data_IF_250519018429
#
_entry.id   IF_250519018429
#
_cell.length_a   1.000
_cell.length_b   1.000
_cell.length_c   1.000
_cell.angle_alpha   90.00
_cell.angle_beta   90.00
_cell.angle_gamma   90.00
#
_symmetry.space_group_name_H-M   'P 1'
#
loop_
_entity.id
_entity.type
_entity.pdbx_description
1 polymer ?
#
# COMPACT_ATOMS: atom_id res chain seq x y z
N UNK A 1 5.78 10.77 21.38
CA UNK A 1 6.43 12.23 20.91
C UNK A 1 5.54 13.10 20.55
N UNK A 2 5.15 14.33 21.31
CA UNK A 2 3.91 14.33 21.14
C UNK A 2 4.18 16.03 20.19
N UNK A 3 3.12 16.15 19.07
CA UNK A 3 3.57 17.01 18.16
C UNK A 3 2.10 17.93 18.03
N UNK A 4 2.02 18.87 16.75
CA UNK A 4 1.13 19.57 16.94
C UNK A 4 -0.06 18.74 15.77
N UNK A 5 -1.08 18.86 16.14
CA UNK A 5 -1.70 18.23 14.56
C UNK A 5 -1.54 18.73 13.69
N UNK A 6 -1.43 20.03 12.99
CA UNK A 6 -1.11 20.23 12.25
C UNK A 6 -0.02 19.83 11.17
N UNK A 7 1.14 19.38 12.10
CA UNK A 7 2.20 18.76 11.31
C UNK A 7 2.06 17.07 11.15
N UNK A 8 0.84 16.60 11.36
CA UNK A 8 0.74 15.29 11.04
C UNK A 8 0.54 15.01 9.39
N UNK A 9 1.16 13.79 9.16
CA UNK A 9 0.91 13.38 7.22
C UNK A 9 0.34 11.80 7.19
N UNK A 10 0.10 11.66 6.15
CA UNK A 10 -0.15 10.94 5.77
C UNK A 10 1.09 9.50 6.05
N UNK A 11 0.67 8.11 6.35
CA UNK A 11 1.33 7.16 6.71
C UNK A 11 2.08 7.39 8.61
N UNK A 12 1.59 8.77 9.48
CA UNK A 12 2.50 8.49 10.21
C UNK A 12 1.66 7.98 11.34
N UNK A 13 2.11 7.40 12.71
CA UNK A 13 0.95 6.56 13.25
C UNK A 13 1.02 7.58 14.77
N UNK A 14 -0.33 7.59 14.86
CA UNK A 14 -0.77 8.18 16.14
C UNK A 14 -1.54 7.17 17.42
N UNK A 15 -0.88 7.40 18.39
CA UNK A 15 -1.36 6.82 19.99
C UNK A 15 -2.61 7.72 20.18
N UNK A 16 -3.77 6.71 20.73
CA UNK A 16 -4.57 7.84 20.97
C UNK A 16 -5.63 6.73 22.37
N UNK A 17 -5.62 6.99 23.49
CA UNK A 17 -6.18 6.17 24.02
C UNK A 17 -5.81 4.85 24.34
N UNK A 18 -4.79 4.69 24.51
CA UNK A 18 -4.01 3.27 24.72
C UNK A 18 -4.31 2.45 22.90
N UNK A 19 -4.33 3.09 22.16
CA UNK A 19 -4.69 2.49 20.73
C UNK A 19 -3.70 3.04 19.46
N UNK A 20 -3.41 2.63 18.46
CA UNK A 20 -1.98 2.82 17.63
C UNK A 20 -3.23 3.17 16.43
N UNK A 21 -3.21 4.16 15.52
CA UNK A 21 -3.69 4.67 14.00
C UNK A 21 -2.92 5.14 13.35
N UNK A 22 -2.96 4.20 11.88
CA UNK A 22 -2.54 4.67 10.97
C UNK A 22 -3.27 5.66 10.32
N UNK A 23 -2.74 7.21 9.79
CA UNK A 23 -3.24 8.20 9.12
C UNK A 23 -3.11 7.93 7.72
N UNK A 24 -4.73 8.08 7.04
CA UNK A 24 -5.11 7.58 5.89
C UNK A 24 -4.86 9.37 5.14
N UNK A 25 -5.27 10.03 5.92
CA UNK A 25 -5.53 10.85 4.90
C UNK A 25 -5.51 12.52 5.94
N UNK A 26 -4.55 13.51 6.09
CA UNK A 26 -4.38 14.43 6.79
C UNK A 26 -4.01 16.30 6.26
N UNK A 27 -5.56 17.00 6.40
CA UNK A 27 -5.59 18.27 5.71
C UNK A 27 -6.20 19.42 6.62
N UNK A 28 -5.33 20.15 6.64
CA UNK A 28 -5.23 21.51 7.37
C UNK A 28 -6.39 22.53 6.62
N UNK A 29 -7.76 22.67 7.46
CA UNK A 29 -8.80 23.52 7.03
C UNK A 29 -8.31 24.81 7.56
N UNK A 30 -8.26 25.95 6.49
CA UNK A 30 -7.88 27.23 7.18
C UNK A 30 -9.74 27.84 6.78
N UNK A 31 -10.71 27.83 7.44
CA UNK A 31 -11.67 28.70 7.00
C UNK A 31 -11.42 30.28 7.23
N UNK A 32 -12.48 30.96 6.32
CA UNK A 32 -12.24 32.38 6.35
C UNK A 32 -12.70 33.10 7.67
N UNK A 33 -13.45 32.34 8.54
CA UNK A 33 -14.09 32.63 9.64
C UNK A 33 -13.69 31.39 10.55
N UNK A 34 -13.04 31.49 11.52
CA UNK A 34 -13.36 30.84 12.80
C UNK A 34 -11.92 29.93 12.71
N UNK A 35 -11.32 29.42 13.49
CA UNK A 35 -10.42 28.15 13.95
C UNK A 35 -9.68 27.74 13.09
N UNK A 36 -8.72 27.27 12.72
CA UNK A 36 -7.94 26.44 11.73
C UNK A 36 -7.94 25.17 12.51
N UNK A 37 -8.16 24.01 11.43
CA UNK A 37 -8.53 22.59 12.26
C UNK A 37 -7.87 21.81 11.56
N UNK A 38 -7.68 20.83 11.93
CA UNK A 38 -6.94 19.59 10.97
C UNK A 38 -7.44 18.29 11.08
N UNK A 39 -8.07 18.13 10.00
CA UNK A 39 -9.24 16.92 9.66
C UNK A 39 -8.37 15.51 9.25
N UNK A 40 -8.29 14.46 10.37
CA UNK A 40 -7.44 13.43 10.10
C UNK A 40 -8.08 12.27 10.45
N UNK A 41 -7.93 11.73 9.09
CA UNK A 41 -8.65 10.31 8.65
C UNK A 41 -7.53 9.17 9.02
N UNK A 42 -8.21 7.92 9.67
CA UNK A 42 -7.06 7.11 10.00
C UNK A 42 -7.63 6.26 10.87
N UNK A 43 -6.74 4.86 10.65
CA UNK A 43 -7.27 3.11 10.26
C UNK A 43 -7.04 2.85 11.96
N UNK A 44 -7.86 2.29 12.64
CA UNK A 44 -7.23 1.46 14.39
C UNK A 44 -6.46 0.61 13.37
N UNK A 45 -5.29 -0.14 14.38
CA UNK A 45 -4.60 -1.07 13.45
C UNK A 45 -5.16 -2.36 14.22
N UNK A 46 -5.64 -2.35 15.03
CA UNK A 46 -6.13 -3.38 16.33
C UNK A 46 -7.65 -4.32 15.60
N UNK A 47 -7.92 -3.41 14.98
CA UNK A 47 -9.66 -4.24 14.09
C UNK A 47 -9.39 -3.70 12.81
N UNK A 48 -8.91 -2.46 11.99
CA UNK A 48 -9.27 -1.85 10.93
C UNK A 48 -10.22 -0.94 11.20
N UNK A 49 -11.08 -0.72 12.09
CA UNK A 49 -11.96 0.69 11.45
C UNK A 49 -11.52 2.02 11.32
N UNK A 50 -11.78 2.56 10.86
CA UNK A 50 -11.82 4.17 10.13
C UNK A 50 -12.61 4.78 11.16
N UNK A 51 -11.43 5.99 11.42
CA UNK A 51 -12.31 7.06 12.51
C UNK A 51 -11.97 8.43 11.52
N UNK A 52 -12.14 9.23 11.67
CA UNK A 52 -12.37 10.71 10.94
C UNK A 52 -12.18 11.56 12.69
N UNK A 53 -10.99 12.20 13.02
CA UNK A 53 -10.92 13.04 14.06
C UNK A 53 -10.38 14.66 13.21
N UNK A 54 -11.46 16.07 14.09
CA UNK A 54 -10.85 17.09 14.13
C UNK A 54 -10.56 17.62 15.18
N UNK A 55 -9.11 18.16 14.83
CA UNK A 55 -8.49 18.55 15.90
C UNK A 55 -8.32 19.99 15.65
N UNK A 56 -7.84 21.29 16.61
CA UNK A 56 -7.37 22.55 16.31
C UNK A 56 -6.19 22.22 15.95
N UNK A 57 -5.61 23.09 15.04
CA UNK A 57 -4.13 23.11 14.21
C UNK A 57 -2.83 22.85 15.60
N UNK A 58 -3.45 23.71 16.28
CA UNK A 58 -2.73 23.87 17.50
C UNK A 58 -2.37 22.03 18.65
N UNK A 59 -3.51 21.90 18.45
CA UNK A 59 -3.45 20.98 20.00
C UNK A 59 -2.28 19.94 19.40
N UNK A 60 -2.39 19.00 21.20
CA UNK A 60 -0.92 18.16 20.64
C UNK A 60 -1.93 16.43 20.28
N UNK A 61 -1.03 15.84 19.52
CA UNK A 61 -1.44 14.45 19.52
C UNK A 61 -0.03 13.57 19.29
N UNK A 62 0.26 12.10 20.41
CA UNK A 62 0.81 11.53 20.74
C UNK A 62 1.08 10.85 19.38
N UNK A 63 2.25 11.41 18.46
CA UNK A 63 2.99 10.79 17.30
C UNK A 63 4.01 9.15 17.44
N UNK A 64 3.77 7.91 17.18
CA UNK A 64 4.58 7.03 17.69
C UNK A 64 5.33 6.84 16.51
N UNK A 65 6.54 6.21 17.34
CA UNK A 65 7.83 6.17 16.72
C UNK A 65 7.95 4.96 15.83
N UNK A 66 8.05 5.30 14.63
CA UNK A 66 8.70 3.83 13.56
C UNK A 66 9.47 3.59 13.26
N UNK A 67 10.02 2.41 12.80
CA UNK A 67 10.90 2.03 12.23
C UNK A 67 10.59 0.97 11.15
N UNK A 68 11.53 1.31 10.11
CA UNK A 68 11.08 0.76 8.62
C UNK A 68 12.14 -0.51 8.78
N UNK A 69 11.60 -1.76 8.60
CA UNK A 69 12.76 -2.91 8.67
C UNK A 69 12.30 -4.36 7.34
N UNK A 70 13.52 -4.31 6.59
CA UNK A 70 13.01 -5.60 5.64
C UNK A 70 12.47 -6.69 6.02
N UNK A 71 11.37 -6.97 5.57
CA UNK A 71 11.01 -8.68 5.73
C UNK A 71 10.81 -9.46 4.27
N UNK A 72 10.69 -11.07 4.68
CA UNK A 72 10.27 -11.52 3.46
C UNK A 72 9.07 -12.40 3.41
N UNK A 73 8.73 -12.13 2.31
CA UNK A 73 7.19 -12.25 2.16
C UNK A 73 7.14 -14.10 2.29
N UNK A 74 6.73 -14.65 3.58
CA UNK A 74 6.50 -16.09 3.37
C UNK A 74 5.06 -16.79 2.71
N UNK A 75 3.77 -16.56 3.21
CA UNK A 75 2.95 -17.22 3.11
C UNK A 75 1.59 -16.38 3.48
N UNK A 76 0.53 -16.50 3.09
CA UNK A 76 -0.49 -16.27 3.53
C UNK A 76 -1.55 -17.72 4.32
N UNK A 77 -1.91 -17.38 5.39
CA UNK A 77 -2.97 -18.22 6.24
C UNK A 77 -4.47 -17.61 6.59
N UNK A 78 -5.39 -18.42 7.04
CA UNK A 78 -6.59 -17.69 7.62
C UNK A 78 -6.81 -16.06 8.23
N UNK A 79 -5.26 -16.31 9.18
CA UNK A 79 -5.44 -15.49 10.18
C UNK A 79 -4.73 -13.62 9.85
N UNK A 80 -3.72 -14.01 8.67
CA UNK A 80 -2.89 -12.93 7.98
C UNK A 80 -1.66 -13.68 6.84
N UNK A 81 -0.84 -12.66 6.95
CA UNK A 81 0.39 -12.27 5.90
C UNK A 81 0.93 -12.85 6.96
N UNK A 82 2.36 -13.85 6.82
CA UNK A 82 3.46 -14.30 7.07
C UNK A 82 4.68 -13.92 6.64
N UNK A 83 5.58 -13.13 7.45
CA UNK A 83 6.65 -11.96 6.77
C UNK A 83 8.29 -13.31 7.90
N UNK A 84 9.10 -12.79 7.58
CA UNK A 84 10.45 -12.61 8.12
C UNK A 84 11.04 -11.81 7.81
N UNK A 85 11.97 -11.62 9.16
CA UNK A 85 12.50 -10.44 9.01
C UNK A 85 14.06 -10.76 8.70
N UNK A 86 14.45 -10.28 7.69
CA UNK A 86 15.55 -10.17 6.56
C UNK A 86 16.43 -10.22 7.20
N UNK A 87 17.09 -9.79 8.49
CA UNK A 87 18.27 -10.01 9.65
C UNK A 87 17.86 -10.94 10.54
N UNK A 88 17.38 -10.72 11.31
CA UNK A 88 17.10 -11.89 12.66
C UNK A 88 16.25 -12.62 12.24
N UNK A 89 15.95 -13.19 11.09
CA UNK A 89 14.90 -14.27 10.73
C UNK A 89 13.43 -14.70 11.98
N UNK A 90 13.21 -13.88 12.55
CA UNK A 90 12.13 -13.65 13.73
C UNK A 90 10.84 -13.56 12.64
N UNK A 91 9.79 -14.21 12.95
CA UNK A 91 8.89 -14.48 12.07
C UNK A 91 7.81 -13.27 12.34
N UNK A 92 6.88 -12.88 11.78
CA UNK A 92 5.54 -11.85 12.25
C UNK A 92 4.59 -11.79 11.04
N UNK A 93 3.59 -12.03 11.95
CA UNK A 93 2.09 -12.07 11.11
C UNK A 93 1.51 -10.59 10.84
N UNK A 94 1.29 -10.33 9.67
CA UNK A 94 1.03 -9.00 9.17
C UNK A 94 -1.10 -9.10 8.97
N UNK A 95 -1.98 -8.66 9.73
CA UNK A 95 -3.30 -8.57 9.35
C UNK A 95 -3.66 -8.30 8.35
N UNK A 96 -4.74 -8.71 7.37
CA UNK A 96 -5.21 -8.39 6.54
C UNK A 96 -5.52 -7.58 6.23
N UNK A 97 -6.07 -6.28 7.10
CA UNK A 97 -6.53 -4.73 7.07
C UNK A 97 -5.12 -4.17 6.27
N UNK A 98 -3.67 -4.47 7.37
CA UNK A 98 -3.06 -3.79 7.11
C UNK A 98 -1.80 -3.86 5.90
N UNK A 99 -1.68 -5.12 5.36
CA UNK A 99 -1.43 -5.53 3.63
C UNK A 99 -2.29 -4.97 3.01
N UNK A 100 -3.44 -4.88 2.93
CA UNK A 100 -4.79 -4.42 2.32
C UNK A 100 -4.40 -4.05 0.38
N UNK A 101 -4.47 -3.39 -0.04
CA UNK A 101 -4.49 -3.75 -1.84
C UNK A 101 -3.19 -4.08 -1.95
N UNK A 102 -2.06 -4.69 -1.14
CA UNK A 102 -0.84 -4.91 -1.69
C UNK A 102 -1.18 -6.20 -1.79
N UNK A 103 -1.93 -7.01 -1.46
CA UNK A 103 -2.03 -8.35 -1.22
C UNK A 103 -1.76 -9.13 -2.74
N UNK A 104 -2.66 -8.85 -3.51
CA UNK A 104 -2.40 -8.88 -4.93
C UNK A 104 -1.15 -9.56 -5.78
N UNK A 105 -0.07 -8.46 -4.77
CA UNK A 105 1.33 -8.31 -5.33
C UNK A 105 2.12 -8.91 -4.67
N UNK A 106 1.82 -9.38 -3.49
CA UNK A 106 2.60 -10.67 -2.80
C UNK A 106 2.88 -12.00 -3.81
N UNK A 107 4.33 -12.20 -3.69
CA UNK A 107 5.13 -13.02 -4.32
C UNK A 107 6.05 -14.09 -3.39
N UNK A 108 6.24 -15.24 -3.34
CA UNK A 108 7.05 -15.70 -2.00
C UNK A 108 8.21 -15.37 -2.22
N UNK A 109 8.69 -15.24 -1.22
CA UNK A 109 10.30 -14.62 -1.00
C UNK A 109 10.38 -12.79 -1.61
N UNK A 110 9.64 -12.21 -1.80
CA UNK A 110 9.67 -11.01 -2.23
C UNK A 110 9.75 -10.01 -0.81
N UNK A 111 11.13 -9.14 -1.06
CA UNK A 111 11.57 -8.30 -0.34
C UNK A 111 10.44 -6.91 0.12
N UNK A 112 10.11 -7.07 1.33
CA UNK A 112 8.82 -5.82 1.73
C UNK A 112 9.32 -5.16 2.85
N UNK A 113 9.34 -3.58 2.78
CA UNK A 113 9.65 -2.77 3.97
C UNK A 113 8.16 -2.74 5.07
N UNK A 114 8.63 -3.39 6.27
CA UNK A 114 7.23 -3.26 7.30
C UNK A 114 7.66 -2.07 8.59
N UNK A 115 6.28 -0.95 8.26
CA UNK A 115 6.65 -0.02 9.48
C UNK A 115 6.25 -0.54 11.03
N UNK A 116 7.57 -0.76 11.84
CA UNK A 116 6.95 -1.26 12.66
C UNK A 116 7.22 -0.84 14.30
N UNK A 117 6.28 -0.47 14.88
CA UNK A 117 5.78 -0.11 16.37
C UNK A 117 6.05 -0.76 17.36
N UNK A 118 7.87 -0.99 17.82
CA UNK A 118 8.03 -2.55 18.86
C UNK A 118 8.25 -3.39 17.75
N UNK A 119 6.67 -4.47 18.58
CA UNK A 119 7.02 -5.85 17.54
C UNK A 119 5.59 -5.65 16.89
N UNK A 120 5.26 -4.48 16.77
CA UNK A 120 3.43 -4.27 16.18
C UNK A 120 3.85 -3.90 14.63
N UNK A 121 3.27 -4.70 13.61
CA UNK A 121 3.62 -4.41 12.15
C UNK A 121 2.22 -3.27 11.98
N UNK A 122 2.82 -2.04 11.57
CA UNK A 122 1.26 -1.17 10.90
C UNK A 122 1.04 -0.69 9.73
N UNK A 123 2.56 -0.79 8.77
CA UNK A 123 2.07 -0.59 7.24
C UNK A 123 3.48 -1.48 6.57
N UNK A 124 2.89 -1.30 5.49
CA UNK A 124 3.74 -2.26 4.22
C UNK A 124 3.80 -1.50 3.40
N UNK A 125 5.48 -1.39 2.68
CA UNK A 125 5.58 -0.92 1.58
C UNK A 125 6.48 -1.96 0.74
N UNK A 126 5.25 -1.97 -0.17
CA UNK A 126 5.81 -2.96 -1.78
C UNK A 126 7.06 -2.33 -2.47
N UNK A 127 7.81 -3.01 -3.23
CA UNK A 127 8.91 -2.69 -4.11
C UNK A 127 7.78 -1.86 -4.81
N UNK A 128 8.62 -0.85 -5.30
CA UNK A 128 7.55 0.18 -7.01
C UNK A 128 7.13 -0.62 -7.75
N UNK A 129 7.72 -1.60 -8.25
CA UNK A 129 7.61 -2.41 -9.73
C UNK A 129 7.44 -4.06 -9.11
N UNK A 130 6.44 -4.60 -9.84
CA UNK A 130 6.51 -5.97 -9.74
C UNK A 130 6.20 -6.90 -11.10
N UNK A 131 6.78 -7.62 -11.37
CA UNK A 131 6.88 -8.65 -12.77
C UNK A 131 5.62 -9.53 -12.75
N UNK A 132 4.64 -9.52 -13.75
CA UNK A 132 3.31 -10.35 -13.65
C UNK A 132 3.58 -10.85 -15.50
N UNK A 133 2.73 -11.45 -15.23
CA UNK A 133 2.50 -12.35 -16.24
C UNK A 133 0.79 -12.34 -16.87
N UNK A 134 0.91 -11.72 -18.25
CA UNK A 134 -0.47 -11.25 -18.67
C UNK A 134 -1.20 -12.62 -18.99
N UNK A 135 -2.32 -12.96 -18.37
CA UNK A 135 -2.98 -14.08 -18.81
C UNK A 135 -3.69 -14.23 -19.32
N UNK A 136 -4.71 -12.86 -20.02
CA UNK A 136 -5.69 -12.75 -20.66
C UNK A 136 -6.01 -11.44 -20.83
N UNK A 137 -6.24 -11.60 -22.82
CA UNK A 137 -6.03 -10.15 -23.07
C UNK A 137 -6.63 -10.34 -24.71
N UNK A 138 -6.81 -9.51 -25.38
CA UNK A 138 -7.54 -9.45 -26.29
C UNK A 138 -6.43 -9.92 -27.72
N UNK A 139 -6.40 -10.46 -28.68
CA UNK A 139 -5.39 -10.71 -29.07
C UNK A 139 -5.00 -9.66 -30.43
N UNK A 140 -3.59 -9.64 -30.57
CA UNK A 140 -3.36 -8.75 -31.49
C UNK A 140 -3.79 -8.94 -33.17
N UNK A 141 -4.54 -7.94 -33.50
CA UNK A 141 -5.72 -8.02 -34.80
C UNK A 141 -4.72 -7.35 -35.95
N UNK A 142 -4.35 -7.90 -36.80
CA UNK A 142 -3.40 -7.69 -38.37
C UNK A 142 -4.55 -6.50 -38.75
N UNK A 143 -4.20 -5.08 -39.48
CA UNK A 143 -4.42 -4.00 -39.55
C UNK A 143 -5.37 -3.45 -39.08
N UNK A 144 -5.29 -3.84 -38.06
CA UNK A 144 -5.46 -1.95 -37.15
C UNK A 144 -4.39 -1.09 -37.17
N UNK A 145 -4.32 -0.20 -38.19
CA UNK A 145 -3.76 1.08 -37.77
C UNK A 145 -3.86 1.25 -36.23
N UNK A 146 -2.34 1.30 -36.09
CA UNK A 146 -2.31 1.91 -34.43
C UNK A 146 -3.22 2.80 -33.84
N UNK A 147 -4.05 2.58 -33.33
CA UNK A 147 -5.05 2.90 -31.92
C UNK A 147 -3.68 2.69 -30.87
N UNK A 148 -3.19 3.81 -30.45
CA UNK A 148 -2.49 4.25 -29.64
C UNK A 148 -3.30 3.81 -28.14
N UNK A 149 -4.37 3.22 -28.15
CA UNK A 149 -5.26 3.08 -27.27
C UNK A 149 -4.92 1.63 -26.38
N UNK A 150 -4.72 1.81 -24.98
CA UNK A 150 -4.51 0.26 -24.61
C UNK A 150 -5.88 -0.87 -24.43
N UNK A 151 -5.55 -1.82 -24.61
CA UNK A 151 -6.13 -3.04 -24.43
C UNK A 151 -6.27 -3.34 -22.39
N UNK A 152 -7.93 -3.64 -22.41
CA UNK A 152 -7.91 -4.26 -21.09
C UNK A 152 -6.90 -5.91 -21.01
N UNK A 153 -6.31 -5.58 -19.88
CA UNK A 153 -5.71 -7.31 -19.75
C UNK A 153 -5.83 -7.76 -18.08
N UNK A 154 -5.59 -9.21 -17.91
CA UNK A 154 -6.35 -9.60 -16.96
C UNK A 154 -4.47 -10.40 -16.21
N UNK A 155 -4.08 -9.78 -15.23
CA UNK A 155 -2.67 -10.53 -15.06
C UNK A 155 -2.61 -11.75 -14.14
N UNK A 156 -1.62 -12.51 -13.54
CA UNK A 156 -1.66 -13.59 -13.16
C UNK A 156 -2.13 -13.35 -11.61
N UNK A 157 -1.76 -12.43 -10.89
CA UNK A 157 -2.05 -12.05 -9.56
C UNK A 157 -3.91 -11.77 -9.72
N UNK A 158 -4.24 -11.52 -10.36
CA UNK A 158 -6.41 -10.88 -10.42
C UNK A 158 -6.14 -9.89 -11.19
N UNK A 159 -5.38 -8.93 -11.05
CA UNK A 159 -5.66 -7.68 -10.98
C UNK A 159 -5.75 -7.36 -12.73
N UNK A 160 -6.54 -6.50 -12.97
CA UNK A 160 -7.12 -5.94 -14.31
C UNK A 160 -6.20 -4.40 -14.61
N UNK A 161 -5.44 -4.61 -15.43
CA UNK A 161 -4.63 -3.07 -16.58
C UNK A 161 -4.99 -2.96 -17.67
N UNK A 162 -4.38 -2.13 -18.11
CA UNK A 162 -4.25 -1.98 -19.61
C UNK A 162 -2.86 -1.67 -20.24
N UNK A 163 -3.23 -2.10 -20.89
CA UNK A 163 -1.66 -2.81 -21.68
C UNK A 163 -1.37 -2.26 -23.57
N UNK A 164 -0.37 -2.21 -23.82
CA UNK A 164 -0.42 -1.51 -25.03
C UNK A 164 -0.93 -2.51 -26.58
N UNK A 165 -1.67 -2.37 -27.07
CA UNK A 165 -2.16 -3.67 -28.29
C UNK A 165 -1.27 -4.04 -28.63
N UNK A 166 0.18 -4.21 -28.62
CA UNK A 166 1.31 -5.31 -28.90
C UNK A 166 1.04 -6.68 -28.33
N UNK A 167 1.21 -6.39 -26.94
CA UNK A 167 1.06 -7.21 -25.25
C UNK A 167 -0.05 -8.65 -25.95
N UNK A 168 0.74 -9.78 -25.85
CA UNK A 168 -0.45 -10.99 -26.01
C UNK A 168 -0.31 -11.48 -24.78
N UNK A 169 -0.95 -12.71 -24.68
CA UNK A 169 -1.17 -13.41 -23.48
C UNK A 169 -0.11 -14.63 -23.61
N UNK A 170 0.23 -14.55 -22.09
CA UNK A 170 1.81 -15.27 -22.24
C UNK A 170 2.87 -14.43 -21.95
N UNK A 171 2.41 -12.96 -22.19
CA UNK A 171 3.93 -11.86 -21.68
C UNK A 171 4.07 -11.70 -20.70
N UNK A 172 5.51 -11.49 -20.13
CA UNK A 172 5.40 -10.88 -18.96
C UNK A 172 5.92 -9.67 -18.87
N UNK A 173 5.02 -8.90 -17.70
CA UNK A 173 5.33 -7.66 -18.18
C UNK A 173 6.00 -6.51 -16.40
N UNK A 174 5.98 -5.60 -16.62
CA UNK A 174 6.24 -5.17 -15.40
C UNK A 174 5.55 -3.55 -14.99
N UNK A 175 4.41 -4.14 -14.30
CA UNK A 175 4.02 -2.90 -13.59
C UNK A 175 4.33 -2.05 -12.44
N UNK A 176 3.38 -1.08 -12.05
CA UNK A 176 3.56 -0.23 -10.66
C UNK A 176 2.45 -1.03 -9.48
N UNK A 177 3.14 -1.26 -9.00
CA UNK A 177 2.34 -1.84 -7.32
C UNK A 177 1.61 -1.11 -6.94
N UNK A 178 1.75 -0.03 -7.26
CA UNK A 178 0.88 1.30 -6.23
C UNK A 178 -0.84 0.70 -7.12
N UNK A 179 -0.73 1.11 -8.25
CA UNK A 179 -1.97 0.79 -9.39
C UNK A 179 -2.06 -0.58 -10.13
N UNK A 180 -0.94 -0.76 -10.27
CA UNK A 180 -1.12 -1.76 -11.33
C UNK A 180 -0.81 -1.07 -12.85
N UNK A 181 -0.44 -0.33 -12.97
CA UNK A 181 -0.24 0.27 -14.43
C UNK A 181 1.25 0.11 -15.32
N UNK A 182 0.86 -0.32 -16.33
CA UNK A 182 1.94 -1.04 -17.09
C UNK A 182 2.95 -0.01 -17.46
N UNK A 183 4.15 -0.47 -17.00
CA UNK A 183 5.47 0.38 -17.49
C UNK A 183 6.32 -0.14 -18.54
N UNK A 184 6.55 -1.52 -18.85
CA UNK A 184 7.47 -1.89 -19.89
C UNK A 184 7.04 -3.27 -19.84
N UNK A 185 7.67 -4.67 -20.97
CA UNK A 185 7.71 -5.58 -21.09
C UNK A 185 9.02 -5.72 -20.38
N UNK A 186 8.57 -6.95 -19.21
CA UNK A 186 9.75 -7.39 -18.81
C UNK A 186 10.95 -8.13 -19.50
N UNK A 187 12.55 -8.07 -18.78
CA UNK A 187 13.53 -8.13 -19.87
C UNK A 187 13.64 -9.57 -19.06
N UNK A 188 13.79 -10.34 -19.79
CA UNK A 188 14.27 -11.76 -19.67
C UNK A 188 15.73 -12.28 -19.90
#
# INVERSE_FOLDING_TARGET
MRVIASSIRKGNVIEQDGKLYVVLSAENIHPGKGTPVSQIEMRRISDGVKVSERYKTTDQVEKATIEDRNFTYLYEDADGFHFMNSDTYDQVQVPKDVVGSSAPYLQENMVVKLSMHDATPVAIQLPQRATLEVVETEPVTKGQTASSSYKPAVLSNGVRTAVPPHITAGTRIVVMTEDGSYVERAKD
#
